data_IF_563078668203
#
_entry.id   IF_563078668203
#
_cell.length_a   1.000
_cell.length_b   1.000
_cell.length_c   1.000
_cell.angle_alpha   90.00
_cell.angle_beta   90.00
_cell.angle_gamma   90.00
#
_symmetry.space_group_name_H-M   'P 1'
#
loop_
_entity.id
_entity.type
_entity.pdbx_description
1 polymer ?
#
# COMPACT_ATOMS: atom_id res chain seq x y z
N UNK A 1 -26.36 -5.86 -3.37
CA UNK A 1 -26.11 -5.95 -4.85
C UNK A 1 -26.40 -7.53 -5.08
N UNK A 2 -27.79 -7.60 -5.82
CA UNK A 2 -27.94 -9.60 -6.03
C UNK A 2 -27.56 -9.39 -7.62
N UNK A 3 -26.77 -10.46 -7.80
CA UNK A 3 -26.36 -11.16 -9.02
C UNK A 3 -27.23 -12.65 -9.26
N UNK A 4 -28.50 -12.39 -10.27
CA UNK A 4 -28.94 -13.18 -10.61
C UNK A 4 -28.28 -13.83 -12.19
N UNK A 5 -28.65 -14.75 -12.10
CA UNK A 5 -28.16 -15.55 -13.62
C UNK A 5 -29.78 -15.80 -14.35
N UNK A 6 -30.75 -15.55 -13.73
CA UNK A 6 -32.34 -16.12 -14.45
C UNK A 6 -33.71 -15.56 -13.74
N UNK A 7 -33.56 -14.36 -13.13
CA UNK A 7 -34.74 -13.43 -12.66
C UNK A 7 -33.94 -11.85 -13.13
N UNK A 8 -35.27 -11.32 -12.77
CA UNK A 8 -35.24 -9.64 -12.38
C UNK A 8 -34.70 -9.63 -11.41
N UNK A 9 -33.42 -8.62 -11.74
CA UNK A 9 -32.24 -8.08 -10.70
C UNK A 9 -32.86 -7.08 -9.50
N UNK A 10 -33.77 -7.71 -8.63
CA UNK A 10 -34.15 -6.67 -7.43
C UNK A 10 -32.68 -5.92 -6.53
N UNK A 11 -32.54 -4.52 -7.25
CA UNK A 11 -31.58 -3.75 -6.41
C UNK A 11 -32.51 -2.83 -5.42
N UNK A 12 -31.73 -2.40 -4.23
CA UNK A 12 -32.22 -1.36 -3.41
C UNK A 12 -33.03 -1.63 -2.48
N UNK A 13 -33.55 -2.96 -2.28
CA UNK A 13 -34.65 -3.74 -1.47
C UNK A 13 -33.71 -4.25 0.05
N UNK A 14 -34.62 -4.00 1.39
CA UNK A 14 -33.58 -3.85 2.35
C UNK A 14 -34.23 -5.34 3.28
N UNK A 15 -34.24 -5.60 3.36
CA UNK A 15 -34.81 -6.85 4.35
C UNK A 15 -34.64 -6.48 6.26
N UNK A 16 -35.17 -6.68 6.58
CA UNK A 16 -35.40 -6.36 8.11
C UNK A 16 -34.27 -7.57 8.81
N UNK A 17 -33.09 -7.46 9.70
CA UNK A 17 -32.69 -8.24 10.58
C UNK A 17 -33.70 -8.80 11.52
N UNK A 18 -34.69 -8.59 11.83
CA UNK A 18 -35.80 -9.13 12.35
C UNK A 18 -36.17 -10.16 11.81
N UNK A 19 -36.26 -10.58 10.46
CA UNK A 19 -36.97 -11.33 9.88
C UNK A 19 -36.62 -12.90 10.15
N UNK A 20 -37.34 -13.44 10.73
CA UNK A 20 -36.94 -14.99 11.47
C UNK A 20 -36.04 -15.90 10.94
N UNK A 21 -36.28 -16.07 9.39
CA UNK A 21 -34.97 -16.50 8.58
C UNK A 21 -33.86 -15.37 8.31
N UNK A 22 -33.68 -13.95 8.33
CA UNK A 22 -32.39 -13.69 8.42
C UNK A 22 -31.86 -14.40 9.99
N UNK A 23 -31.92 -14.23 11.00
CA UNK A 23 -31.88 -14.71 12.34
C UNK A 23 -31.19 -16.09 12.09
N UNK A 24 -32.31 -16.75 11.73
CA UNK A 24 -31.66 -18.56 11.28
C UNK A 24 -30.39 -18.74 10.70
N UNK A 25 -29.97 -17.51 9.58
CA UNK A 25 -28.82 -17.88 8.90
C UNK A 25 -27.69 -16.69 9.37
N UNK A 26 -28.05 -15.77 10.42
CA UNK A 26 -26.94 -15.60 11.39
C UNK A 26 -26.77 -16.47 12.26
N UNK A 27 -27.63 -17.12 12.74
CA UNK A 27 -27.43 -17.90 13.93
C UNK A 27 -26.41 -19.40 13.70
N UNK A 28 -26.61 -19.77 12.44
CA UNK A 28 -26.89 -20.78 11.96
C UNK A 28 -25.63 -21.03 10.40
N UNK A 29 -25.46 -19.65 10.37
CA UNK A 29 -24.06 -19.72 9.26
C UNK A 29 -24.83 -20.11 7.36
N UNK A 30 -25.79 -20.99 7.64
CA UNK A 30 -25.69 -21.43 6.66
C UNK A 30 -27.92 -22.26 7.23
N UNK A 31 -28.70 -21.93 6.05
CA UNK A 31 -29.60 -22.26 6.17
C UNK A 31 -30.56 -22.69 4.86
N UNK A 32 -31.42 -24.33 5.29
CA UNK A 32 -32.00 -24.42 3.98
C UNK A 32 -33.59 -23.71 4.11
N UNK A 33 -33.80 -22.94 3.33
CA UNK A 33 -34.93 -22.36 3.64
C UNK A 33 -36.62 -22.97 2.70
N UNK A 34 -37.48 -23.89 3.33
CA UNK A 34 -38.53 -24.26 2.36
C UNK A 34 -39.81 -23.63 2.67
N UNK A 35 -40.82 -23.69 2.05
CA UNK A 35 -42.39 -23.35 2.26
C UNK A 35 -42.87 -23.63 3.60
N UNK A 36 -42.30 -24.97 3.90
CA UNK A 36 -42.52 -25.58 5.68
C UNK A 36 -41.71 -24.38 6.50
N UNK A 37 -40.70 -23.87 6.55
CA UNK A 37 -39.80 -23.46 7.44
C UNK A 37 -40.47 -22.26 8.31
N UNK A 38 -40.38 -22.60 9.65
CA UNK A 38 -40.92 -21.56 10.54
C UNK A 38 -40.58 -20.20 10.34
N UNK A 39 -41.83 -19.35 10.25
CA UNK A 39 -41.48 -18.07 9.78
C UNK A 39 -40.63 -17.18 8.39
N UNK A 40 -41.57 -18.60 7.77
CA UNK A 40 -41.34 -18.42 5.48
C UNK A 40 -42.62 -17.56 5.61
N UNK A 41 -42.37 -16.56 4.85
CA UNK A 41 -42.94 -15.22 4.57
C UNK A 41 -43.09 -15.62 2.24
N UNK A 42 -44.55 -15.92 2.45
CA UNK A 42 -44.76 -16.33 0.87
C UNK A 42 -44.56 -15.79 0.32
N UNK A 43 -45.03 -14.22 0.53
CA UNK A 43 -44.95 -13.32 -0.49
C UNK A 43 -43.71 -12.54 -0.28
N UNK A 44 -43.46 -12.21 0.46
CA UNK A 44 -41.61 -12.02 0.48
C UNK A 44 -40.55 -12.72 -0.32
N UNK A 45 -41.07 -14.15 0.00
CA UNK A 45 -39.63 -15.19 -0.60
C UNK A 45 -40.26 -14.95 -2.17
N UNK A 46 -41.24 -15.55 -2.36
CA UNK A 46 -41.89 -15.20 -4.31
C UNK A 46 -41.16 -14.23 -4.69
N UNK A 47 -40.98 -13.24 -4.14
CA UNK A 47 -39.83 -12.61 -5.08
C UNK A 47 -38.68 -12.38 -5.36
N UNK A 48 -37.92 -13.44 -5.01
CA UNK A 48 -36.62 -14.00 -4.79
C UNK A 48 -36.33 -15.31 -5.38
N UNK A 49 -37.59 -16.12 -4.98
CA UNK A 49 -37.35 -17.57 -5.80
C UNK A 49 -38.75 -18.02 -5.74
N UNK A 50 -39.92 -19.03 -6.33
CA UNK A 50 -40.59 -20.39 -6.47
C UNK A 50 -39.86 -21.41 -5.58
N UNK A 51 -38.80 -21.24 -5.69
CA UNK A 51 -37.92 -22.66 -5.32
C UNK A 51 -37.83 -22.99 -3.74
N UNK A 52 -37.60 -23.99 -3.48
CA UNK A 52 -36.39 -23.60 -2.37
C UNK A 52 -35.59 -23.22 -2.18
N UNK A 53 -34.47 -22.52 -1.18
CA UNK A 53 -33.45 -21.62 -1.27
C UNK A 53 -32.63 -22.21 -0.24
N UNK A 54 -31.44 -22.26 -0.40
CA UNK A 54 -30.48 -22.13 0.47
C UNK A 54 -29.81 -20.97 0.71
N UNK A 55 -29.09 -20.63 1.90
CA UNK A 55 -28.19 -19.31 2.26
C UNK A 55 -27.21 -19.50 2.76
N UNK A 56 -26.22 -18.42 2.84
CA UNK A 56 -24.99 -18.86 3.20
C UNK A 56 -24.17 -17.61 3.89
N UNK A 57 -24.13 -17.41 5.14
CA UNK A 57 -23.13 -16.43 5.72
C UNK A 57 -22.27 -16.23 5.29
N UNK A 58 -21.53 -15.40 4.63
CA UNK A 58 -20.19 -15.20 4.21
C UNK A 58 -19.21 -13.82 5.14
N UNK A 59 -18.33 -14.28 5.62
CA UNK A 59 -17.71 -13.13 5.90
C UNK A 59 -18.07 -12.89 7.67
N UNK A 60 -17.53 -11.80 8.04
CA UNK A 60 -17.71 -11.31 9.77
C UNK A 60 -18.17 -10.05 9.20
N UNK A 61 -16.90 -8.86 8.99
CA UNK A 61 -17.17 -8.32 8.57
C UNK A 61 -16.09 -7.12 7.48
N UNK A 62 -17.28 -6.50 6.27
CA UNK A 62 -18.92 -6.98 6.62
C UNK A 62 -18.99 -8.57 6.40
N UNK A 63 -20.40 -8.63 6.63
CA UNK A 63 -21.19 -9.67 6.57
C UNK A 63 -22.38 -9.78 5.32
N UNK A 64 -22.24 -10.90 4.60
CA UNK A 64 -22.96 -11.13 3.27
C UNK A 64 -23.64 -12.27 3.52
N UNK A 65 -25.08 -12.12 2.90
CA UNK A 65 -25.96 -13.29 3.00
C UNK A 65 -25.73 -13.64 1.58
N UNK A 66 -25.31 -15.12 0.70
CA UNK A 66 -26.08 -15.40 -0.97
C UNK A 66 -26.70 -16.96 -0.25
N UNK A 67 -28.40 -15.89 -0.84
CA UNK A 67 -29.44 -16.98 -1.18
C UNK A 67 -29.48 -17.16 -2.33
N UNK A 68 -29.91 -18.60 -2.78
CA UNK A 68 -29.41 -19.62 -4.30
C UNK A 68 -30.69 -19.85 -3.75
N UNK A 69 -31.63 -20.59 -4.87
CA UNK A 69 -32.68 -21.30 -5.60
C UNK A 69 -31.80 -22.42 -5.93
N UNK A 70 -32.97 -23.76 -5.23
CA UNK A 70 -32.34 -24.96 -5.19
C UNK A 70 -32.95 -25.75 -5.65
N UNK A 71 -32.28 -26.74 -7.20
CA UNK A 71 -33.21 -27.82 -7.81
C UNK A 71 -32.11 -29.16 -7.15
N UNK A 72 -32.69 -29.63 -5.49
CA UNK A 72 -31.74 -30.76 -5.41
C UNK A 72 -32.49 -32.16 -5.72
N UNK A 73 -31.65 -32.71 -6.19
CA UNK A 73 -32.26 -33.98 -6.52
C UNK A 73 -31.45 -35.51 -5.55
N UNK A 74 -30.59 -35.06 -4.36
CA UNK A 74 -29.81 -35.77 -3.89
C UNK A 74 -29.92 -35.68 -2.27
N UNK A 75 -28.93 -36.05 -1.85
CA UNK A 75 -29.01 -36.38 -0.62
C UNK A 75 -28.57 -34.59 0.69
N UNK A 76 -30.17 -34.18 1.63
CA UNK A 76 -29.44 -32.75 2.47
C UNK A 76 -27.98 -33.03 2.45
N UNK A 77 -27.14 -33.96 2.89
CA UNK A 77 -25.66 -34.15 3.41
C UNK A 77 -25.26 -33.77 2.90
N UNK A 78 -25.46 -34.03 1.60
CA UNK A 78 -24.85 -33.53 0.19
C UNK A 78 -24.74 -32.57 -0.19
N UNK A 79 -26.07 -31.21 0.22
CA UNK A 79 -26.26 -30.23 -0.12
C UNK A 79 -25.08 -29.21 0.84
N UNK A 80 -25.45 -29.44 2.03
CA UNK A 80 -25.18 -28.98 3.08
C UNK A 80 -23.50 -29.11 2.61
N UNK A 81 -22.72 -29.88 2.24
CA UNK A 81 -20.97 -30.52 2.35
C UNK A 81 -20.82 -29.18 1.28
N UNK A 82 -22.01 -28.88 -0.38
CA UNK A 82 -21.77 -28.20 -1.21
C UNK A 82 -21.71 -26.73 -0.80
N UNK A 83 -22.64 -26.41 -0.07
CA UNK A 83 -23.10 -24.77 0.53
C UNK A 83 -21.97 -24.78 1.71
N UNK A 84 -20.91 -25.38 2.72
CA UNK A 84 -20.15 -25.31 3.45
C UNK A 84 -19.10 -24.87 2.81
N UNK A 85 -18.47 -25.48 1.47
CA UNK A 85 -17.60 -25.29 0.44
C UNK A 85 -17.95 -24.50 -0.07
N UNK A 86 -18.87 -23.81 -0.67
CA UNK A 86 -18.79 -22.36 -1.47
C UNK A 86 -18.69 -21.27 -0.75
N UNK A 87 -19.25 -21.93 0.92
CA UNK A 87 -19.08 -20.71 2.14
C UNK A 87 -17.52 -20.41 2.45
N UNK A 88 -17.05 -21.43 2.33
CA UNK A 88 -15.27 -21.27 2.98
C UNK A 88 -14.78 -20.43 1.53
N UNK A 89 -15.06 -21.15 0.25
CA UNK A 89 -14.27 -20.57 -1.22
C UNK A 89 -14.31 -18.90 -1.40
N UNK A 90 -15.86 -18.79 -1.19
CA UNK A 90 -16.25 -17.54 -1.50
C UNK A 90 -15.89 -16.63 0.17
N UNK A 91 -15.57 -17.08 1.33
CA UNK A 91 -14.90 -16.65 2.27
C UNK A 91 -13.61 -16.16 2.06
N UNK A 92 -13.04 -17.21 1.68
CA UNK A 92 -11.24 -16.88 0.95
C UNK A 92 -11.40 -15.69 -0.04
N UNK A 93 -12.09 -15.57 -1.00
CA UNK A 93 -12.08 -14.58 -2.07
C UNK A 93 -12.38 -13.25 -1.53
N UNK A 94 -13.20 -13.43 -0.88
CA UNK A 94 -13.50 -11.63 -0.26
C UNK A 94 -12.59 -11.08 0.95
N UNK A 95 -11.72 -11.83 1.40
CA UNK A 95 -10.51 -11.94 2.39
C UNK A 95 -9.72 -11.00 1.56
N UNK A 96 -9.16 -12.02 0.02
CA UNK A 96 -8.18 -11.80 -0.61
C UNK A 96 -8.58 -10.19 -1.22
N UNK A 97 -9.43 -9.96 -1.59
CA UNK A 97 -10.35 -8.65 -1.87
C UNK A 97 -10.42 -8.00 -1.28
N UNK A 98 -10.64 -7.80 0.16
CA UNK A 98 -10.31 -6.88 1.16
C UNK A 98 -8.68 -6.34 1.36
N UNK A 99 -7.84 -7.51 1.12
CA UNK A 99 -6.55 -7.09 1.75
C UNK A 99 -6.43 -6.44 0.46
N UNK A 100 -6.11 -6.86 -1.15
CA UNK A 100 -5.65 -6.40 -2.40
C UNK A 100 -6.46 -4.92 -1.93
N UNK A 101 -7.15 -4.39 -2.06
CA UNK A 101 -7.98 -3.39 -1.49
C UNK A 101 -7.37 -2.31 -0.65
N UNK A 102 -6.91 -3.14 0.70
CA UNK A 102 -6.35 -2.02 1.53
C UNK A 102 -4.71 -1.99 1.41
N UNK A 103 -4.37 -2.76 0.04
CA UNK A 103 -2.91 -2.77 -0.10
C UNK A 103 -2.72 -1.73 -1.06
N UNK A 104 -3.48 -1.87 -2.14
CA UNK A 104 -4.39 -0.03 -2.97
C UNK A 104 -4.32 0.95 -2.01
N UNK A 105 -5.33 1.28 -0.86
CA UNK A 105 -5.23 2.22 -0.26
C UNK A 105 -3.48 2.38 -0.04
N UNK A 106 -2.84 1.88 0.71
CA UNK A 106 -1.05 2.04 0.76
C UNK A 106 -0.33 2.15 -0.12
N UNK A 107 -0.62 2.03 -1.51
CA UNK A 107 -0.09 2.51 -2.84
C UNK A 107 -0.13 4.03 -2.89
N UNK A 108 -1.22 4.33 -3.06
CA UNK A 108 -2.27 5.29 -3.22
C UNK A 108 -1.26 6.54 -2.08
N UNK A 109 -1.31 6.16 -1.01
CA UNK A 109 -1.04 6.74 0.12
C UNK A 109 0.77 6.79 0.20
N UNK A 110 1.52 6.18 -0.48
CA UNK A 110 2.86 6.06 -0.43
C UNK A 110 3.28 6.77 -1.76
N UNK A 111 3.13 6.69 -3.00
CA UNK A 111 2.48 7.44 -4.30
C UNK A 111 2.62 8.72 -4.18
N UNK A 112 1.74 9.45 -3.47
CA UNK A 112 1.49 10.80 -3.05
C UNK A 112 2.26 11.16 -1.75
N UNK A 113 3.74 10.66 -1.66
CA UNK A 113 4.94 11.05 -1.58
C UNK A 113 5.90 11.57 -2.08
N UNK A 114 6.32 10.89 -3.08
CA UNK A 114 6.52 11.40 -4.28
C UNK A 114 6.17 12.88 -5.10
N UNK A 115 6.97 13.15 -5.63
CA UNK A 115 6.83 14.69 -6.23
C UNK A 115 5.74 14.59 -7.79
N UNK A 116 4.87 15.36 -7.41
CA UNK A 116 3.67 15.17 -8.86
C UNK A 116 3.84 15.76 -9.86
N UNK A 117 4.91 16.63 -9.33
CA UNK A 117 6.21 17.60 -10.72
C UNK A 117 7.46 17.53 -10.31
N UNK A 118 8.54 17.52 -10.75
CA UNK A 118 9.54 17.89 -10.95
C UNK A 118 9.54 19.76 -11.27
N UNK A 119 10.15 20.36 -10.52
CA UNK A 119 10.29 21.72 -10.54
C UNK A 119 11.40 21.87 -11.48
N UNK A 120 10.76 22.86 -12.29
CA UNK A 120 12.08 23.30 -13.47
C UNK A 120 13.07 24.14 -13.34
N UNK A 121 14.60 24.04 -13.09
CA UNK A 121 15.43 23.90 -12.68
C UNK A 121 16.42 24.36 -13.86
N UNK A 122 16.44 25.63 -14.16
CA UNK A 122 17.50 26.75 -15.05
C UNK A 122 18.88 25.97 -15.32
N UNK A 123 19.14 25.60 -16.86
CA UNK A 123 20.28 24.90 -17.19
C UNK A 123 20.01 23.60 -17.06
N UNK A 124 19.06 22.57 -15.89
CA UNK A 124 19.53 21.36 -15.87
C UNK A 124 17.90 20.63 -16.75
N UNK A 125 18.04 19.14 -17.22
CA UNK A 125 17.32 18.49 -17.28
C UNK A 125 17.04 17.16 -16.21
N UNK A 126 15.80 17.71 -15.64
CA UNK A 126 15.91 16.86 -14.71
C UNK A 126 14.80 15.50 -14.66
N UNK A 127 14.93 13.92 -14.97
CA UNK A 127 14.32 13.06 -14.91
C UNK A 127 13.87 12.15 -13.14
N UNK A 128 12.94 11.29 -13.32
CA UNK A 128 12.97 10.74 -12.26
C UNK A 128 11.84 9.68 -12.18
N UNK A 129 11.73 8.66 -11.99
CA UNK A 129 11.05 7.63 -12.17
C UNK A 129 10.60 6.45 -11.04
N UNK A 130 9.75 5.93 -10.28
CA UNK A 130 9.80 5.13 -9.13
C UNK A 130 8.88 3.83 -9.99
N UNK A 131 9.57 2.73 -10.17
CA UNK A 131 8.61 1.31 -11.01
C UNK A 131 8.52 0.18 -9.68
N UNK A 132 8.04 0.28 -8.30
CA UNK A 132 7.57 -0.47 -7.35
C UNK A 132 7.36 -2.29 -7.92
N UNK A 133 8.07 -3.39 -7.71
CA UNK A 133 8.02 -4.44 -7.72
C UNK A 133 6.50 -5.10 -7.03
N UNK A 134 5.96 -4.54 -6.28
CA UNK A 134 4.84 -4.94 -5.82
C UNK A 134 4.22 -3.76 -5.83
N UNK A 135 2.95 -3.53 -4.74
CA UNK A 135 2.01 -2.31 -5.00
C UNK A 135 2.52 -1.40 -4.10
N UNK A 136 3.24 -1.24 -2.91
CA UNK A 136 4.31 -0.49 -2.12
C UNK A 136 5.46 -1.23 -2.27
N UNK A 137 6.74 -0.48 -2.38
CA UNK A 137 8.18 -0.41 -2.56
C UNK A 137 8.79 0.30 -1.17
N UNK A 138 9.97 0.10 -0.79
CA UNK A 138 11.15 0.57 -0.14
C UNK A 138 12.16 1.88 -1.03
N UNK A 139 11.78 2.02 -2.52
CA UNK A 139 12.22 2.81 -2.94
C UNK A 139 11.38 4.34 -3.22
N UNK A 140 12.05 5.19 -2.92
CA UNK A 140 11.83 6.13 -2.75
C UNK A 140 12.80 7.50 -3.44
N UNK A 141 12.06 8.52 -3.90
CA UNK A 141 12.83 9.66 -4.42
C UNK A 141 12.44 11.06 -3.87
N UNK A 142 12.50 11.53 -3.98
CA UNK A 142 12.46 13.22 -3.70
C UNK A 142 12.88 14.87 -4.33
N UNK A 143 13.08 15.22 -4.80
CA UNK A 143 13.35 16.47 -5.67
C UNK A 143 12.08 17.63 -5.67
N UNK A 144 12.85 18.50 -4.89
CA UNK A 144 12.34 19.89 -4.52
C UNK A 144 13.05 21.11 -4.67
N UNK A 145 12.44 22.30 -4.46
CA UNK A 145 13.42 23.34 -4.35
C UNK A 145 13.68 23.39 -2.66
N UNK A 146 15.20 23.48 -2.10
CA UNK A 146 15.72 23.77 -1.21
C UNK A 146 15.61 25.19 -0.95
N UNK A 147 16.12 26.24 -1.45
CA UNK A 147 16.04 27.34 -1.16
C UNK A 147 16.03 27.88 -2.68
N UNK A 148 16.21 29.61 -3.17
CA UNK A 148 16.53 30.16 -4.56
C UNK A 148 17.66 29.90 -4.70
N UNK A 149 17.64 28.88 -6.02
CA UNK A 149 19.00 28.65 -7.26
C UNK A 149 19.09 27.16 -6.53
N UNK A 150 18.93 26.50 -5.61
CA UNK A 150 19.24 25.45 -5.10
C UNK A 150 18.50 24.45 -4.61
N UNK A 151 18.28 23.14 -5.61
CA UNK A 151 17.68 21.87 -5.95
C UNK A 151 18.23 20.94 -4.92
N UNK A 152 17.48 20.20 -3.83
CA UNK A 152 17.78 18.87 -3.22
C UNK A 152 17.19 17.41 -4.06
N UNK A 153 18.12 16.82 -3.87
CA UNK A 153 17.70 15.53 -4.85
C UNK A 153 17.97 14.61 -3.27
N UNK A 154 16.89 13.59 -3.74
CA UNK A 154 17.68 12.45 -2.55
C UNK A 154 16.79 11.15 -3.46
N UNK A 155 17.48 9.96 -3.31
CA UNK A 155 17.35 8.44 -3.24
C UNK A 155 17.20 7.48 -2.26
N UNK A 156 15.99 7.14 -1.96
CA UNK A 156 16.53 5.81 -0.47
C UNK A 156 15.94 4.63 -0.92
N UNK A 157 16.50 3.71 -0.51
CA UNK A 157 16.14 2.51 -0.33
C UNK A 157 15.82 1.67 1.30
N UNK A 158 15.01 1.44 1.34
CA UNK A 158 14.64 0.82 2.75
C UNK A 158 14.78 -0.55 2.82
N UNK A 159 15.74 -1.10 3.37
CA UNK A 159 15.91 -2.39 3.61
C UNK A 159 14.47 -3.53 3.47
N UNK A 160 13.88 -4.36 3.08
CA UNK A 160 12.95 -5.54 3.00
C UNK A 160 12.11 -4.86 2.03
N UNK A 161 10.68 -5.57 1.57
CA UNK A 161 9.75 -5.15 0.87
C UNK A 161 8.56 -4.81 1.57
N UNK A 162 7.38 -4.85 0.53
CA UNK A 162 6.05 -4.56 0.92
C UNK A 162 5.89 -3.19 2.22
N UNK A 163 4.80 -3.31 2.82
CA UNK A 163 4.41 -2.19 3.32
C UNK A 163 5.08 -2.03 4.61
N UNK A 164 6.06 -2.65 5.10
CA UNK A 164 6.84 -1.94 6.27
C UNK A 164 8.24 -1.65 5.92
N UNK A 165 8.48 -1.50 4.84
CA UNK A 165 9.68 -0.93 3.76
C UNK A 165 9.14 0.20 2.91
N UNK A 166 7.85 0.31 2.65
CA UNK A 166 7.30 1.98 2.52
C UNK A 166 6.77 2.55 3.70
N UNK A 167 6.76 2.45 4.70
CA UNK A 167 7.11 3.39 5.97
C UNK A 167 7.71 3.64 6.14
N UNK A 168 9.03 2.60 6.24
CA UNK A 168 10.36 3.67 6.51
C UNK A 168 10.71 4.83 5.45
N UNK A 169 10.07 4.05 4.35
CA UNK A 169 10.90 5.16 2.64
C UNK A 169 10.00 6.38 3.15
N UNK A 170 8.67 6.34 3.93
CA UNK A 170 8.03 7.71 4.11
C UNK A 170 8.54 8.39 5.21
N UNK A 171 9.30 7.44 6.24
CA UNK A 171 9.87 8.42 7.71
C UNK A 171 10.92 9.16 6.87
N UNK A 172 11.69 8.67 5.97
CA UNK A 172 13.04 9.16 5.80
C UNK A 172 12.58 10.40 4.90
N UNK A 173 11.51 10.67 4.09
CA UNK A 173 10.78 11.53 3.00
C UNK A 173 10.67 12.68 3.74
N UNK A 174 9.56 12.35 5.05
CA UNK A 174 9.10 13.30 6.07
C UNK A 174 10.11 14.16 6.82
N UNK A 175 11.25 13.20 7.35
CA UNK A 175 12.22 13.40 7.63
C UNK A 175 13.37 14.26 7.71
N UNK A 176 13.60 14.19 6.33
CA UNK A 176 14.35 15.05 5.44
C UNK A 176 13.73 16.37 5.03
N UNK A 177 13.05 16.11 4.87
CA UNK A 177 12.32 17.94 4.55
C UNK A 177 11.62 18.57 5.33
N UNK A 178 11.60 17.84 6.73
CA UNK A 178 11.28 18.80 8.08
C UNK A 178 13.17 19.27 8.33
N UNK A 179 14.25 18.35 8.38
CA UNK A 179 15.64 18.95 8.00
C UNK A 179 15.56 19.86 7.57
N UNK A 180 15.62 20.00 6.02
CA UNK A 180 15.22 21.28 5.04
C UNK A 180 14.86 22.24 5.03
N UNK A 181 13.24 22.76 5.75
CA UNK A 181 12.50 23.24 6.11
C UNK A 181 13.05 24.27 7.43
N UNK A 182 14.42 23.36 7.93
CA UNK A 182 14.53 24.38 9.21
C UNK A 182 16.16 25.05 9.10
N UNK A 183 16.53 24.61 7.70
CA UNK A 183 18.14 25.28 7.10
C UNK A 183 18.56 24.90 7.68
N UNK A 184 18.91 23.49 8.22
CA UNK A 184 20.14 22.29 8.49
C UNK A 184 21.28 22.00 7.45
N UNK A 185 22.17 21.95 7.98
CA UNK A 185 23.25 21.37 6.64
C UNK A 185 22.87 19.98 6.64
N UNK A 186 22.60 19.73 5.08
CA UNK A 186 22.82 18.10 4.57
C UNK A 186 23.26 17.33 5.60
N UNK A 187 24.45 17.15 6.37
CA UNK A 187 25.07 16.24 7.19
C UNK A 187 24.57 16.12 8.38
N UNK A 188 24.28 16.92 8.58
CA UNK A 188 23.40 17.52 10.59
C UNK A 188 22.13 16.96 9.74
N UNK A 189 21.90 17.42 9.19
CA UNK A 189 20.00 16.23 8.72
C UNK A 189 20.23 15.21 8.81
N UNK A 190 21.40 14.56 7.56
CA UNK A 190 20.94 12.87 7.54
C UNK A 190 21.60 12.15 9.08
N UNK A 191 22.23 12.99 9.91
CA UNK A 191 22.55 12.14 10.44
C UNK A 191 21.57 12.42 12.03
N UNK A 192 20.81 13.32 12.32
CA UNK A 192 19.45 13.31 12.91
C UNK A 192 18.79 12.69 12.31
N UNK A 193 18.46 12.02 11.18
CA UNK A 193 17.58 11.43 10.53
C UNK A 193 17.80 10.08 10.68
N UNK A 194 18.87 9.61 11.03
CA UNK A 194 19.78 8.69 11.49
C UNK A 194 19.05 7.69 12.72
N UNK A 195 19.40 8.69 13.86
CA UNK A 195 18.99 8.98 14.83
C UNK A 195 17.35 8.26 15.00
N UNK A 196 16.84 9.35 14.23
CA UNK A 196 15.32 9.11 14.35
C UNK A 196 15.17 7.44 14.03
N UNK A 197 15.36 6.90 12.78
CA UNK A 197 15.60 5.81 12.61
C UNK A 197 15.70 4.80 13.61
N UNK A 198 17.25 5.18 13.97
CA UNK A 198 17.50 3.89 15.11
C UNK A 198 16.29 4.17 16.12
N UNK A 199 15.85 4.48 17.13
CA UNK A 199 15.10 4.85 17.78
C UNK A 199 13.72 4.61 17.65
N UNK A 200 13.31 4.51 16.10
CA UNK A 200 11.96 3.75 15.86
C UNK A 200 11.81 2.43 15.99
N UNK A 201 12.67 1.82 16.52
CA UNK A 201 12.39 0.52 17.17
C UNK A 201 12.23 -0.72 15.62
N UNK A 202 13.05 -0.71 14.83
CA UNK A 202 12.98 -1.03 13.31
C UNK A 202 14.66 -1.97 13.65
N UNK A 203 15.00 -1.95 14.47
CA UNK A 203 16.24 -2.12 14.96
C UNK A 203 17.09 -3.48 13.82
N UNK A 204 16.81 -4.10 13.34
CA UNK A 204 16.92 -5.07 12.44
C UNK A 204 16.85 -4.54 10.84
N UNK A 205 16.37 -3.12 10.91
CA UNK A 205 16.46 -2.77 9.05
C UNK A 205 17.12 -1.63 9.52
N UNK A 206 17.87 -1.26 7.69
CA UNK A 206 18.25 0.07 7.50
C UNK A 206 17.73 0.66 6.29
N UNK A 207 17.99 1.61 6.33
CA UNK A 207 18.13 2.93 5.08
C UNK A 207 19.20 3.07 4.06
N UNK A 208 19.51 2.79 3.13
CA UNK A 208 20.09 3.37 2.83
C UNK A 208 19.90 4.96 1.61
N UNK A 209 20.97 5.85 1.75
CA UNK A 209 20.40 7.48 1.64
C UNK A 209 21.17 7.93 0.80
N UNK A 210 20.92 8.78 -0.43
CA UNK A 210 21.65 9.80 -1.17
C UNK A 210 21.02 10.61 -1.11
N UNK A 211 21.99 11.97 -0.59
CA UNK A 211 20.80 13.26 -0.78
C UNK A 211 22.30 14.79 -1.27
N UNK A 212 22.07 15.34 -2.21
CA UNK A 212 22.58 15.95 -2.65
C UNK A 212 21.69 17.42 -2.84
N UNK A 213 22.43 18.41 -2.75
CA UNK A 213 22.00 19.86 -3.24
C UNK A 213 22.91 20.59 -4.43
N UNK A 214 22.28 20.51 -5.33
CA UNK A 214 22.63 20.72 -6.53
C UNK A 214 22.06 22.59 -6.48
N UNK A 215 22.99 23.46 -7.17
CA UNK A 215 23.13 24.90 -6.96
C UNK A 215 23.19 25.25 -8.68
N UNK A 216 22.48 26.17 -8.99
CA UNK A 216 22.24 26.85 -10.48
C UNK A 216 23.64 27.11 -11.51
N UNK A 217 24.80 27.38 -10.55
CA UNK A 217 25.98 27.52 -10.99
C UNK A 217 26.44 25.84 -11.18
N UNK A 218 25.71 24.97 -11.22
CA UNK A 218 26.75 23.76 -10.96
C UNK A 218 27.30 22.90 -10.23
N UNK A 219 27.18 23.68 -9.23
CA UNK A 219 28.15 22.99 -7.78
C UNK A 219 27.30 21.82 -6.95
N UNK A 220 27.31 20.84 -6.81
CA UNK A 220 26.45 20.08 -6.01
C UNK A 220 27.30 19.37 -4.56
N UNK A 221 27.10 19.72 -3.54
CA UNK A 221 26.89 19.20 -2.16
C UNK A 221 26.19 17.57 -2.19
N UNK A 222 26.99 16.86 -1.55
CA UNK A 222 26.09 15.67 -0.98
C UNK A 222 26.47 14.43 0.17
N UNK A 223 25.90 14.08 0.45
CA UNK A 223 25.85 12.81 1.53
C UNK A 223 25.70 11.71 0.90
N UNK A 224 26.00 10.17 1.09
CA UNK A 224 25.79 9.08 0.70
C UNK A 224 25.98 8.43 1.50
N UNK A 225 24.44 7.85 2.31
CA UNK A 225 24.99 7.11 3.42
C UNK A 225 24.37 5.75 3.13
N UNK A 226 25.02 4.95 2.56
CA UNK A 226 25.46 3.78 2.20
C UNK A 226 24.48 3.12 0.98
N UNK A 227 24.28 4.16 0.30
CA UNK A 227 23.27 4.05 -0.90
C UNK A 227 24.12 3.89 -2.04
N UNK A 228 23.66 3.07 -3.42
CA UNK A 228 24.73 2.51 -4.52
C UNK A 228 25.67 3.72 -4.94
N UNK A 229 26.62 3.75 -5.52
CA UNK A 229 27.34 5.32 -5.58
C UNK A 229 26.54 5.93 -7.04
N UNK A 230 25.90 6.98 -6.74
CA UNK A 230 25.71 7.61 -7.99
C UNK A 230 26.56 7.56 -8.97
N UNK A 231 26.59 7.77 -10.45
CA UNK A 231 26.90 7.46 -11.34
C UNK A 231 27.63 9.04 -12.20
N UNK A 232 28.29 10.21 -12.32
CA UNK A 232 28.74 11.07 -13.18
C UNK A 232 29.57 10.87 -14.25
N UNK A 233 28.60 10.90 -15.48
CA UNK A 233 29.27 10.29 -16.71
C UNK A 233 29.53 11.81 -17.43
N UNK A 234 30.70 12.37 -17.84
CA UNK A 234 30.99 13.39 -18.56
C UNK A 234 30.75 13.57 -20.21
N UNK A 235 30.92 14.30 -20.86
CA UNK A 235 30.82 14.75 -21.94
C UNK A 235 31.81 13.87 -22.71
N UNK A 236 32.98 13.65 -22.35
CA UNK A 236 33.99 12.15 -23.02
C UNK A 236 33.66 11.08 -22.64
N UNK A 237 32.51 10.80 -21.80
CA UNK A 237 31.84 9.35 -21.31
C UNK A 237 33.13 8.54 -20.39
N UNK A 238 33.71 9.61 -19.55
CA UNK A 238 34.24 9.17 -18.20
C UNK A 238 33.18 9.23 -17.05
N UNK A 239 33.77 7.91 -16.25
CA UNK A 239 32.68 7.62 -15.82
C UNK A 239 32.98 7.59 -14.16
N UNK A 240 32.92 8.61 -13.34
CA UNK A 240 33.23 8.68 -11.62
C UNK A 240 31.74 8.46 -10.93
N UNK A 241 32.42 7.45 -9.83
CA UNK A 241 31.43 7.24 -8.59
C UNK A 241 31.49 8.05 -7.58
N UNK A 242 30.26 8.75 -7.02
CA UNK A 242 30.05 9.56 -5.91
C UNK A 242 30.23 8.66 -4.63
N UNK A 243 31.03 8.60 -4.28
CA UNK A 243 31.65 7.33 -2.84
C UNK A 243 30.67 7.73 -1.61
N UNK A 244 30.90 6.60 -1.61
CA UNK A 244 29.60 6.54 -0.16
C UNK A 244 30.90 7.08 1.31
N UNK A 245 29.85 8.23 2.07
CA UNK A 245 30.29 9.43 2.77
C UNK A 245 29.92 8.87 4.06
N UNK A 246 29.13 7.88 4.49
CA UNK A 246 28.42 7.14 5.40
C UNK A 246 27.94 5.93 5.98
N UNK A 247 27.83 5.22 6.56
CA UNK A 247 26.92 3.64 6.74
C UNK A 247 25.74 4.34 6.57
N UNK A 248 25.00 2.97 6.09
CA UNK A 248 23.57 3.00 6.07
C UNK A 248 22.74 3.75 7.15
N UNK A 249 21.73 4.35 7.42
CA UNK A 249 20.93 5.06 8.39
C UNK A 249 20.05 3.47 8.90
N UNK A 250 20.28 3.84 10.14
CA UNK A 250 19.31 3.15 11.49
C UNK A 250 20.30 2.05 12.15
N UNK A 251 21.16 1.44 11.74
CA UNK A 251 22.13 0.21 12.68
C UNK A 251 22.80 1.00 13.73
N UNK A 252 23.86 2.04 13.84
CA UNK A 252 24.44 2.60 14.15
C UNK A 252 23.93 4.11 15.31
N UNK A 253 22.97 4.46 15.73
CA UNK A 253 22.99 5.30 16.62
C UNK A 253 23.67 6.61 16.28
N UNK A 254 25.15 6.65 16.68
CA UNK A 254 25.56 7.56 16.53
C UNK A 254 26.78 7.74 14.63
N UNK A 255 26.29 7.07 14.22
CA UNK A 255 26.58 7.32 12.79
C UNK A 255 26.86 9.00 12.14
N UNK A 256 28.23 8.74 11.59
CA UNK A 256 28.43 10.28 11.29
C UNK A 256 28.69 10.30 9.40
N UNK A 257 28.08 11.67 9.26
CA UNK A 257 28.19 11.65 7.11
C UNK A 257 29.14 12.59 7.12
N UNK A 258 29.88 12.55 6.02
CA UNK A 258 30.65 13.68 5.73
C UNK A 258 30.43 13.47 4.72
N UNK A 259 30.53 14.86 3.98
CA UNK A 259 30.16 15.70 2.88
C UNK A 259 31.01 15.67 1.71
N UNK A 260 30.23 15.33 0.16
CA UNK A 260 31.13 14.79 -1.40
C UNK A 260 30.67 16.47 -1.42
N UNK A 261 31.40 17.05 -2.67
CA UNK A 261 31.28 17.87 -3.44
C UNK A 261 32.35 17.34 -4.93
N UNK A 262 30.97 18.08 -5.89
CA UNK A 262 31.58 17.58 -7.23
C UNK A 262 31.00 19.52 -8.27
N UNK A 263 31.91 19.88 -9.09
CA UNK A 263 30.70 20.71 -9.67
C UNK A 263 30.60 20.21 -11.30
N UNK A 264 29.40 20.18 -11.97
CA UNK A 264 29.27 20.05 -13.31
C UNK A 264 29.66 20.93 -14.35
N UNK A 265 30.25 20.58 -14.50
CA UNK A 265 30.64 22.36 -15.57
C UNK A 265 31.47 21.68 -16.98
#
# INVERSE_FOLDING_TARGET
KSISGLGPVITGKTVSKDYQVVKDIMRHRMWIVSPESPGFDREFEAQFSEMDSAAILIGRNPSYILSLGIRHHGSEKDLRILLETLRASLGIKLREKALADQMKQAQIIQQSLLPSHIPDFEGFDIAAVSIPAEEVGGDVYDIQTVEEGVMGLMLADASGHGLPAALQARDVVIGLRMGIAEGEKIAGTVSRLNRVIHHSGLASRFISLFYAELELAGNMTYVNGGHCPPLLITLDNEVYELKVSGPVLGPLPDATYSRGYLSLK
#
